data_IF_869992456320
#
_entry.id   IF_869992456320
#
_cell.length_a   1.000
_cell.length_b   1.000
_cell.length_c   1.000
_cell.angle_alpha   90.00
_cell.angle_beta   90.00
_cell.angle_gamma   90.00
#
_symmetry.space_group_name_H-M   'P 1'
#
loop_
_entity.id
_entity.type
_entity.pdbx_description
1 polymer ?
#
# COMPACT_ATOMS: atom_id res chain seq x y z
N UNK A 1 -13.10 42.11 -18.95
CA UNK A 1 -12.55 40.78 -19.72
C UNK A 1 -11.31 40.46 -19.00
N UNK A 2 -10.61 41.23 -18.43
CA UNK A 2 -9.25 40.24 -18.07
C UNK A 2 -9.18 39.28 -16.78
N UNK A 3 -10.06 39.27 -16.08
CA UNK A 3 -9.95 38.34 -14.70
C UNK A 3 -10.57 36.81 -15.36
N UNK A 4 -11.10 36.84 -16.58
CA UNK A 4 -11.94 35.82 -17.41
C UNK A 4 -10.84 34.80 -17.89
N UNK A 5 -9.94 35.05 -18.19
CA UNK A 5 -8.83 35.31 -18.89
C UNK A 5 -7.83 34.20 -18.18
N UNK A 6 -7.65 34.98 -17.24
CA UNK A 6 -6.72 34.32 -15.98
C UNK A 6 -7.30 33.44 -14.99
N UNK A 7 -8.33 33.54 -14.98
CA UNK A 7 -9.34 32.20 -14.45
C UNK A 7 -8.93 30.96 -15.12
N UNK A 8 -9.22 31.00 -16.47
CA UNK A 8 -9.26 29.75 -17.62
C UNK A 8 -7.83 29.30 -17.48
N UNK A 9 -6.76 30.86 -17.52
CA UNK A 9 -5.46 29.73 -17.34
C UNK A 9 -5.45 29.17 -16.44
N UNK A 10 -5.80 29.39 -15.05
CA UNK A 10 -5.67 29.00 -13.64
C UNK A 10 -5.78 27.21 -13.82
N UNK A 11 -7.25 27.01 -14.46
CA UNK A 11 -8.06 26.07 -14.23
C UNK A 11 -7.36 25.25 -15.58
N UNK A 12 -6.86 25.53 -16.71
CA UNK A 12 -5.84 24.66 -17.40
C UNK A 12 -4.88 23.98 -16.49
N UNK A 13 -3.96 25.02 -15.93
CA UNK A 13 -2.82 24.36 -15.10
C UNK A 13 -2.82 23.59 -13.79
N UNK A 14 -4.38 23.52 -13.21
CA UNK A 14 -4.46 22.46 -12.29
C UNK A 14 -4.76 21.44 -12.88
N UNK A 15 -6.14 21.46 -14.04
CA UNK A 15 -6.33 20.23 -15.11
C UNK A 15 -5.09 19.51 -15.59
N UNK A 16 -4.23 19.85 -15.93
CA UNK A 16 -2.96 19.42 -16.84
C UNK A 16 -1.79 19.06 -15.51
N UNK A 17 -1.92 19.54 -14.56
CA UNK A 17 -0.89 19.04 -13.50
C UNK A 17 -1.41 17.89 -13.11
N UNK A 18 -2.67 18.16 -12.67
CA UNK A 18 -3.39 16.40 -11.88
C UNK A 18 -2.80 15.55 -12.68
N UNK A 19 -3.31 16.05 -14.23
CA UNK A 19 -3.30 14.41 -15.43
C UNK A 19 -1.98 13.83 -15.41
N UNK A 20 -1.27 14.87 -15.18
CA UNK A 20 0.67 14.63 -15.28
C UNK A 20 0.51 13.81 -13.72
N UNK A 21 0.51 14.06 -12.83
CA UNK A 21 1.20 13.64 -11.82
C UNK A 21 -0.09 12.12 -11.72
N UNK A 22 -1.41 11.96 -12.01
CA UNK A 22 -2.06 10.81 -12.46
C UNK A 22 -1.30 9.73 -13.55
N UNK A 23 -0.73 10.16 -14.67
CA UNK A 23 0.25 9.82 -15.49
C UNK A 23 0.88 9.11 -14.41
N UNK A 24 2.01 9.80 -14.08
CA UNK A 24 3.19 9.54 -13.44
C UNK A 24 3.22 8.21 -12.14
N UNK A 25 1.72 8.56 -11.70
CA UNK A 25 1.32 7.22 -10.32
C UNK A 25 1.13 5.74 -11.11
N UNK A 26 0.26 5.94 -12.59
CA UNK A 26 -0.01 5.07 -13.33
C UNK A 26 1.15 3.99 -13.99
N UNK A 27 2.32 4.80 -14.90
CA UNK A 27 3.45 4.28 -15.26
C UNK A 27 4.44 3.53 -14.17
N UNK A 28 4.42 4.14 -12.66
CA UNK A 28 5.35 3.63 -11.87
C UNK A 28 4.59 2.37 -11.30
N UNK A 29 3.18 2.30 -11.33
CA UNK A 29 2.07 1.22 -10.82
C UNK A 29 2.45 0.18 -12.23
N UNK A 30 2.68 0.60 -12.94
CA UNK A 30 3.12 -0.05 -14.02
C UNK A 30 4.44 -1.05 -14.04
N UNK A 31 5.27 0.04 -13.77
CA UNK A 31 6.76 -0.27 -14.17
C UNK A 31 7.37 -1.43 -13.10
N UNK A 32 6.66 -1.23 -11.74
CA UNK A 32 6.75 -2.40 -10.75
C UNK A 32 6.07 -3.60 -10.82
N UNK A 33 4.58 -3.59 -11.46
CA UNK A 33 4.20 -4.80 -12.15
C UNK A 33 4.91 -5.74 -12.97
N UNK A 34 6.15 -4.97 -13.33
CA UNK A 34 6.61 -6.01 -14.69
C UNK A 34 8.15 -6.32 -14.23
N UNK A 35 8.83 -5.40 -12.94
CA UNK A 35 10.11 -5.77 -12.95
C UNK A 35 10.02 -7.20 -11.58
N UNK A 36 8.60 -7.52 -11.38
CA UNK A 36 8.93 -8.55 -9.90
C UNK A 36 9.02 -10.04 -10.54
N UNK A 37 9.13 -10.23 -11.46
CA UNK A 37 8.83 -11.62 -12.54
C UNK A 37 10.55 -11.69 -12.81
N UNK A 38 11.14 -12.79 -11.57
CA UNK A 38 12.26 -13.74 -12.02
C UNK A 38 12.45 -14.42 -11.19
N UNK A 39 12.41 -14.50 -9.77
CA UNK A 39 12.75 -15.53 -9.27
C UNK A 39 11.35 -16.06 -8.11
N UNK A 40 10.49 -17.15 -8.39
CA UNK A 40 9.49 -17.53 -8.02
C UNK A 40 10.16 -18.70 -6.29
N UNK A 41 10.19 -17.58 -5.30
CA UNK A 41 10.80 -18.02 -4.09
C UNK A 41 9.45 -18.95 -3.04
N UNK A 42 10.26 -19.88 -2.77
CA UNK A 42 8.64 -21.32 -2.48
C UNK A 42 8.88 -20.37 -0.43
N UNK A 43 8.15 -19.84 -0.10
CA UNK A 43 8.46 -19.64 1.73
C UNK A 43 8.75 -20.71 2.71
N UNK A 44 9.19 -21.48 3.37
CA UNK A 44 9.44 -22.04 4.52
C UNK A 44 7.46 -21.95 5.12
N UNK A 45 7.34 -23.32 5.22
CA UNK A 45 6.30 -23.55 6.13
C UNK A 45 5.77 -23.33 7.37
N UNK A 46 7.29 -23.24 8.04
CA UNK A 46 7.30 -22.97 9.48
C UNK A 46 7.30 -21.48 9.43
N UNK A 47 6.52 -21.51 10.92
CA UNK A 47 6.21 -19.71 11.17
C UNK A 47 7.69 -19.09 11.43
N UNK A 48 7.89 -18.05 10.60
CA UNK A 48 9.44 -16.97 10.78
C UNK A 48 9.64 -16.71 12.49
N UNK A 49 10.99 -16.89 13.17
CA UNK A 49 10.97 -16.62 14.52
C UNK A 49 10.58 -15.00 14.39
N UNK A 50 10.19 -14.42 15.53
CA UNK A 50 9.88 -12.84 15.85
C UNK A 50 11.13 -12.30 15.99
N UNK A 51 12.26 -11.88 15.01
CA UNK A 51 13.03 -11.00 15.34
C UNK A 51 13.62 -10.39 14.17
N UNK A 52 14.39 -9.37 14.19
CA UNK A 52 14.69 -8.67 12.89
C UNK A 52 15.43 -9.01 12.13
N UNK A 53 16.12 -10.31 12.17
CA UNK A 53 16.87 -11.15 11.11
C UNK A 53 15.51 -11.46 9.93
N UNK A 54 14.50 -12.43 10.83
CA UNK A 54 13.53 -12.49 10.09
C UNK A 54 12.52 -11.60 9.03
N UNK A 55 12.85 -10.11 9.21
CA UNK A 55 12.21 -9.21 8.73
C UNK A 55 13.29 -9.26 7.42
N UNK A 56 14.39 -8.95 7.84
CA UNK A 56 15.28 -8.71 6.76
C UNK A 56 15.61 -9.94 5.74
N UNK A 57 15.57 -11.07 6.06
CA UNK A 57 15.25 -12.34 5.35
C UNK A 57 14.16 -12.49 4.56
N UNK A 58 12.91 -11.79 4.96
CA UNK A 58 11.47 -11.54 4.52
C UNK A 58 11.42 -10.31 3.51
N UNK A 59 12.58 -9.45 3.05
CA UNK A 59 12.70 -7.99 2.28
C UNK A 59 13.54 -9.11 1.17
N UNK A 60 14.71 -9.63 1.35
CA UNK A 60 15.07 -10.37 0.52
C UNK A 60 14.25 -11.70 0.16
N UNK A 61 13.68 -12.49 0.56
CA UNK A 61 12.64 -13.30 -0.22
C UNK A 61 11.71 -13.09 -0.86
N UNK A 62 11.38 -11.54 -0.73
CA UNK A 62 10.04 -11.52 -1.82
C UNK A 62 10.67 -10.42 -2.59
N UNK A 63 11.80 -9.81 -2.34
CA UNK A 63 12.18 -8.90 -3.59
C UNK A 63 11.68 -7.53 -2.82
N UNK A 64 11.19 -7.27 -1.36
CA UNK A 64 11.03 -5.79 -1.17
C UNK A 64 12.15 -5.05 -0.74
N UNK A 65 12.12 -3.71 -1.62
CA UNK A 65 12.97 -2.90 -1.40
C UNK A 65 12.83 -1.74 -0.59
N UNK A 66 13.31 -1.15 0.74
CA UNK A 66 13.08 -0.11 0.80
C UNK A 66 13.48 1.56 0.74
N UNK A 67 12.26 1.75 0.04
CA UNK A 67 12.54 3.64 -0.55
C UNK A 67 13.56 3.95 0.28
N UNK A 68 13.73 4.93 -0.37
CA UNK A 68 15.05 6.11 0.36
C UNK A 68 14.25 7.16 1.27
N UNK A 69 12.67 7.20 1.13
CA UNK A 69 11.98 8.14 1.75
C UNK A 69 11.79 7.13 3.03
N UNK A 70 12.15 6.00 3.54
CA UNK A 70 12.01 5.17 4.67
C UNK A 70 13.26 4.60 5.51
N UNK A 71 13.22 4.89 6.53
CA UNK A 71 13.76 3.87 7.62
C UNK A 71 14.11 2.43 7.11
N UNK A 72 14.75 1.61 7.36
CA UNK A 72 15.01 -0.15 7.44
C UNK A 72 14.03 0.04 8.35
N UNK A 73 12.60 -1.57 8.14
CA UNK A 73 11.78 -1.57 8.87
C UNK A 73 12.09 -2.30 10.21
N UNK A 74 11.41 -1.81 11.41
CA UNK A 74 11.92 -2.31 12.62
C UNK A 74 10.99 -3.44 13.52
N UNK A 75 11.43 -4.29 14.01
CA UNK A 75 10.57 -4.87 15.02
C UNK A 75 10.12 -4.32 16.74
N UNK A 76 8.91 -4.14 16.96
CA UNK A 76 8.41 -3.58 17.74
C UNK A 76 7.45 -4.78 18.39
N UNK A 77 7.60 -5.30 19.83
CA UNK A 77 7.23 -6.09 20.54
C UNK A 77 5.47 -5.75 20.93
N UNK A 78 5.50 -4.52 21.10
CA UNK A 78 4.48 -3.88 21.67
C UNK A 78 3.10 -3.84 20.97
N UNK A 79 3.98 -3.30 19.55
CA UNK A 79 2.56 -2.77 18.59
C UNK A 79 1.98 -4.07 18.69
N UNK A 80 0.45 -3.86 18.35
CA UNK A 80 -0.95 -4.75 18.37
C UNK A 80 -1.62 -5.27 16.87
N UNK A 81 -0.65 -4.01 15.80
CA UNK A 81 -1.17 -4.15 14.63
C UNK A 81 0.37 -4.98 13.79
N UNK A 82 -0.49 -5.75 12.46
CA UNK A 82 1.02 -6.35 12.32
C UNK A 82 1.74 -5.32 11.44
N UNK A 83 1.11 -4.41 11.19
CA UNK A 83 2.85 -3.25 10.14
C UNK A 83 1.73 -2.04 11.01
N UNK A 84 2.92 -0.64 11.05
CA UNK A 84 2.59 0.66 11.34
C UNK A 84 3.48 1.69 10.42
N UNK A 85 3.19 2.64 9.52
CA UNK A 85 4.42 3.39 8.92
C UNK A 85 3.77 4.72 9.42
N UNK A 86 5.05 5.45 9.86
CA UNK A 86 4.95 6.68 10.75
C UNK A 86 5.85 8.02 10.14
N UNK A 87 4.99 9.14 9.83
CA UNK A 87 6.05 10.09 9.65
C UNK A 87 6.59 10.63 10.77
N UNK A 88 7.98 10.66 10.82
CA UNK A 88 8.77 11.00 12.03
C UNK A 88 8.69 12.17 12.19
N UNK A 89 8.14 13.12 13.21
CA UNK A 89 8.17 14.34 13.22
C UNK A 89 9.02 15.10 13.17
N UNK A 90 10.73 14.83 13.42
CA UNK A 90 11.28 15.66 13.23
C UNK A 90 12.10 15.12 12.11
N UNK A 91 12.45 13.97 11.13
CA UNK A 91 13.00 13.13 10.17
C UNK A 91 12.30 13.32 8.75
N UNK A 92 12.98 13.17 7.47
CA UNK A 92 12.65 13.43 6.37
C UNK A 92 12.14 12.14 5.80
N UNK A 93 12.08 10.96 6.52
CA UNK A 93 11.82 9.23 6.39
C UNK A 93 11.37 8.94 7.09
N UNK A 94 10.02 8.17 6.45
CA UNK A 94 9.28 7.37 7.56
C UNK A 94 9.69 6.27 8.19
N UNK A 95 9.09 6.09 8.99
CA UNK A 95 9.39 4.74 9.99
C UNK A 95 8.10 3.40 10.07
N UNK A 96 8.92 2.84 9.47
CA UNK A 96 8.40 1.27 9.87
C UNK A 96 8.33 0.53 10.48
N UNK A 97 7.66 0.25 11.53
CA UNK A 97 8.08 -1.02 12.33
C UNK A 97 6.29 -2.21 11.97
N UNK A 98 7.09 -3.61 12.40
CA UNK A 98 6.26 -4.59 12.21
C UNK A 98 6.13 -5.35 13.49
N UNK A 99 4.65 -5.57 13.89
CA UNK A 99 4.10 -6.38 15.43
C UNK A 99 4.39 -7.64 15.46
N UNK A 100 4.21 -8.35 16.48
CA UNK A 100 4.07 -9.76 16.54
C UNK A 100 3.17 -10.36 15.28
N UNK A 101 2.51 -10.16 15.04
CA UNK A 101 0.76 -10.64 13.95
C UNK A 101 1.54 -10.96 12.97
N UNK A 102 2.62 -9.80 12.11
CA UNK A 102 2.83 -10.07 10.92
C UNK A 102 3.80 -11.55 10.81
N UNK A 103 4.19 -11.91 12.34
CA UNK A 103 5.66 -13.09 11.77
C UNK A 103 4.17 -14.39 11.76
N UNK A 104 3.01 -14.51 11.48
CA UNK A 104 2.05 -15.93 11.51
C UNK A 104 2.80 -16.66 10.74
N UNK A 105 3.20 -16.48 9.56
CA UNK A 105 3.81 -17.05 8.60
C UNK A 105 4.44 -16.62 7.83
N UNK A 106 5.22 -16.78 7.22
CA UNK A 106 6.55 -15.87 6.30
C UNK A 106 5.57 -15.37 4.96
N UNK A 107 4.46 -16.19 4.75
CA UNK A 107 3.45 -15.61 3.05
C UNK A 107 3.40 -13.89 4.14
N UNK A 108 2.67 -14.13 5.26
CA UNK A 108 1.95 -12.82 5.73
C UNK A 108 2.55 -11.87 6.30
N UNK A 109 4.53 -11.97 6.76
CA UNK A 109 5.36 -11.11 6.77
C UNK A 109 5.55 -10.40 5.67
N UNK A 110 6.28 -11.26 4.60
CA UNK A 110 6.51 -10.48 3.02
C UNK A 110 4.74 -9.55 2.66
N UNK A 111 3.60 -9.92 3.17
CA UNK A 111 2.71 -9.40 3.04
C UNK A 111 2.68 -7.61 3.18
N UNK A 112 2.82 -7.77 4.93
CA UNK A 112 3.25 -6.96 5.60
C UNK A 112 3.69 -6.21 4.97
N UNK A 113 4.79 -6.18 5.10
CA UNK A 113 6.15 -5.49 4.09
C UNK A 113 6.17 -5.07 3.06
N UNK A 114 5.30 -5.72 2.38
CA UNK A 114 5.05 -4.69 1.05
C UNK A 114 3.79 -3.82 1.46
N UNK A 115 3.02 -4.04 2.59
CA UNK A 115 1.82 -3.28 2.67
C UNK A 115 2.54 -2.04 3.25
N UNK A 116 3.24 -1.98 3.92
CA UNK A 116 4.18 -0.56 4.47
C UNK A 116 4.44 0.06 3.72
N UNK A 117 5.71 -0.69 2.90
CA UNK A 117 6.84 0.03 2.04
C UNK A 117 6.37 0.09 0.62
N UNK A 118 5.83 -0.87 -0.32
CA UNK A 118 5.45 0.00 -1.53
C UNK A 118 3.80 0.37 -1.45
N UNK A 119 3.35 0.48 -0.34
CA UNK A 119 2.09 1.24 -0.38
C UNK A 119 2.81 2.21 0.33
N UNK A 120 2.32 2.65 1.42
CA UNK A 120 2.42 3.60 2.84
C UNK A 120 3.55 4.25 2.10
N UNK A 121 4.93 3.81 2.17
CA UNK A 121 5.59 4.55 1.91
C UNK A 121 6.08 5.51 1.02
N UNK A 122 5.13 5.29 -0.47
CA UNK A 122 5.02 5.97 -1.56
C UNK A 122 3.38 6.54 -1.09
N UNK A 123 2.42 6.47 -0.48
CA UNK A 123 1.62 7.51 -0.54
C UNK A 123 1.97 9.05 0.07
N UNK A 124 1.38 10.08 -0.04
CA UNK A 124 1.35 11.20 -0.02
C UNK A 124 0.64 11.89 1.53
N UNK A 125 1.32 11.56 2.48
CA UNK A 125 0.43 12.00 3.89
C UNK A 125 -0.18 13.22 4.14
N UNK A 126 0.36 14.27 3.41
CA UNK A 126 -0.27 14.99 3.67
C UNK A 126 -1.47 15.18 2.70
N UNK A 127 -1.54 15.39 1.97
CA UNK A 127 -2.53 15.08 1.18
C UNK A 127 -3.62 14.21 1.29
N UNK A 128 -3.88 12.93 2.35
CA UNK A 128 -4.33 11.95 2.77
C UNK A 128 -4.89 13.11 3.68
N UNK A 129 -4.18 13.20 5.10
CA UNK A 129 -4.59 14.40 6.17
C UNK A 129 -5.19 15.62 5.69
N UNK A 130 -5.44 15.86 4.32
CA UNK A 130 -5.97 17.24 3.90
C UNK A 130 -7.46 16.50 3.12
N UNK A 131 -7.71 15.40 2.95
CA UNK A 131 -8.38 14.82 2.88
C UNK A 131 -9.16 14.10 3.89
N UNK A 132 -8.74 14.28 5.01
CA UNK A 132 -9.35 13.67 6.50
C UNK A 132 -10.08 14.85 6.93
N UNK A 133 -9.76 16.01 6.99
CA UNK A 133 -9.51 16.96 7.58
C UNK A 133 -10.79 17.68 6.69
N UNK A 134 -11.16 17.29 5.01
CA UNK A 134 -12.53 17.55 4.31
C UNK A 134 -13.37 16.51 4.62
N UNK A 135 -13.01 15.43 5.43
CA UNK A 135 -13.90 14.67 5.85
C UNK A 135 -14.05 13.59 4.31
N UNK A 136 -12.99 13.70 3.39
CA UNK A 136 -13.04 12.78 2.58
C UNK A 136 -12.19 11.43 2.64
N UNK A 137 -12.47 10.69 3.87
CA UNK A 137 -11.93 9.42 3.80
C UNK A 137 -10.37 9.54 3.49
N UNK A 138 -9.91 9.63 3.44
CA UNK A 138 -7.86 9.96 2.67
C UNK A 138 -7.67 9.40 3.90
N UNK A 139 -7.56 8.76 4.78
CA UNK A 139 -6.58 7.30 5.88
C UNK A 139 -8.05 6.19 5.00
N UNK A 140 -8.66 6.27 5.37
CA UNK A 140 -9.67 4.64 4.84
C UNK A 140 -8.93 4.19 3.18
N UNK A 141 -9.43 5.07 2.21
CA UNK A 141 -8.73 5.20 0.98
C UNK A 141 -7.39 4.42 0.69
N UNK A 142 -6.64 5.14 1.66
CA UNK A 142 -4.88 5.25 1.73
C UNK A 142 -4.92 3.47 2.04
N UNK A 143 -5.54 2.88 3.24
CA UNK A 143 -5.07 1.50 3.83
C UNK A 143 -6.06 0.62 2.90
N UNK A 144 -7.17 0.85 2.59
CA UNK A 144 -8.02 0.01 1.20
C UNK A 144 -6.89 -0.04 0.22
N UNK A 145 -5.96 0.95 -0.12
CA UNK A 145 -5.03 0.38 -1.45
C UNK A 145 -4.16 -0.19 -1.24
N UNK A 146 -3.89 -0.33 0.10
CA UNK A 146 -2.67 -1.39 0.88
C UNK A 146 -3.34 -2.49 0.60
N UNK A 147 -4.30 -2.58 1.11
CA UNK A 147 -4.97 -4.07 1.55
C UNK A 147 -5.59 -5.00 0.05
N UNK A 148 -5.70 -4.39 -0.76
CA UNK A 148 -6.10 -4.26 -2.41
C UNK A 148 -4.53 -4.87 -3.24
N UNK A 149 -3.39 -3.93 -2.64
CA UNK A 149 -1.97 -4.43 -3.31
C UNK A 149 -1.75 -6.02 -2.31
N UNK A 150 -1.95 -5.91 -1.18
CA UNK A 150 -1.65 -6.98 -0.66
C UNK A 150 -2.09 -8.41 -1.30
N UNK A 151 -3.67 -8.23 -1.78
CA UNK A 151 -4.71 -9.23 -2.80
C UNK A 151 -4.16 -9.64 -3.61
N UNK A 152 -3.83 -8.41 -4.70
CA UNK A 152 -2.95 -8.47 -5.89
C UNK A 152 -1.85 -9.27 -5.85
N UNK A 153 -1.18 -8.87 -4.91
CA UNK A 153 0.22 -9.95 -4.94
C UNK A 153 0.42 -10.97 -3.90
N UNK A 154 -0.86 -11.75 -4.09
CA UNK A 154 -1.30 -12.78 -3.01
C UNK A 154 -0.16 -13.34 -3.49
N UNK A 155 0.00 -14.14 -4.78
CA UNK A 155 0.92 -14.94 -5.53
C UNK A 155 2.10 -14.67 -5.33
N UNK A 156 2.85 -13.70 -5.15
CA UNK A 156 4.31 -13.24 -4.93
C UNK A 156 4.74 -13.81 -3.16
N UNK A 157 3.50 -13.30 -2.65
CA UNK A 157 4.01 -13.66 -1.16
C UNK A 157 3.38 -15.76 -0.78
N UNK A 158 3.04 -16.26 -2.03
CA UNK A 158 1.97 -17.23 -1.57
C UNK A 158 1.30 -17.39 -0.47
N UNK A 159 0.42 -16.07 -0.34
CA UNK A 159 -0.60 -16.19 0.82
C UNK A 159 -1.74 -17.57 0.27
N UNK A 160 -2.16 -18.09 1.09
CA UNK A 160 -3.11 -19.46 1.48
C UNK A 160 -4.62 -18.55 0.99
N UNK A 161 -5.98 -19.45 0.85
CA UNK A 161 -6.86 -18.69 0.80
C UNK A 161 -7.80 -18.08 2.45
N UNK A 162 -6.76 -18.62 3.41
CA UNK A 162 -7.61 -18.18 5.22
C UNK A 162 -6.82 -17.06 4.90
N UNK A 163 -5.24 -16.65 4.88
CA UNK A 163 -4.51 -15.37 4.51
C UNK A 163 -5.62 -14.86 3.90
N UNK A 164 -6.18 -14.62 2.49
CA UNK A 164 -6.97 -14.05 1.62
C UNK A 164 -7.76 -13.44 2.35
N UNK A 165 -8.69 -14.13 2.59
CA UNK A 165 -10.14 -14.47 3.33
C UNK A 165 -10.06 -12.76 4.22
N UNK A 166 -8.99 -13.38 5.60
CA UNK A 166 -8.98 -12.75 6.79
C UNK A 166 -8.39 -10.79 6.48
N UNK A 167 -7.69 -11.16 4.99
CA UNK A 167 -6.97 -10.03 4.72
C UNK A 167 -7.89 -9.20 4.09
N UNK A 168 -8.83 -9.64 3.28
CA UNK A 168 -10.35 -9.17 2.95
C UNK A 168 -11.53 -8.77 3.84
N UNK A 169 -11.38 -9.79 4.50
CA UNK A 169 -12.37 -9.50 5.85
C UNK A 169 -12.17 -8.67 6.79
N UNK A 170 -10.48 -7.94 6.63
CA UNK A 170 -10.25 -7.02 7.88
C UNK A 170 -10.21 -5.55 7.04
N UNK A 171 -9.63 -5.41 5.74
CA UNK A 171 -9.84 -4.39 4.93
C UNK A 171 -11.68 -3.96 4.77
N UNK A 172 -12.68 -5.01 4.69
CA UNK A 172 -14.00 -4.62 4.38
C UNK A 172 -14.56 -4.19 5.84
N UNK A 173 -14.13 -5.20 6.74
CA UNK A 173 -14.63 -4.12 8.49
C UNK A 173 -14.27 -3.12 8.52
N UNK A 174 -13.11 -2.81 8.63
CA UNK A 174 -12.50 -1.27 8.74
C UNK A 174 -12.05 -0.33 7.58
N UNK A 175 -12.50 -0.63 6.50
CA UNK A 175 -12.47 -0.09 5.20
C UNK A 175 -13.32 -0.03 4.57
N UNK A 176 -14.65 0.11 4.57
CA UNK A 176 -15.93 -0.54 3.48
C UNK A 176 -15.86 0.57 2.82
N UNK A 177 -15.62 -0.14 1.19
CA UNK A 177 -15.96 0.67 0.25
C UNK A 177 -17.37 1.46 0.38
N UNK A 178 -17.04 2.95 -0.34
CA UNK A 178 -18.21 3.94 -0.44
C UNK A 178 -19.10 3.71 -1.27
N UNK A 179 -18.56 2.66 -2.17
CA UNK A 179 -19.66 2.11 -3.61
C UNK A 179 -19.62 0.58 -3.40
N UNK A 180 -20.85 -0.33 -3.15
CA UNK A 180 -20.89 -1.32 -3.26
C UNK A 180 -20.06 -2.35 -4.51
N UNK A 181 -19.06 -3.46 -4.17
CA UNK A 181 -17.80 -4.32 -5.12
C UNK A 181 -18.73 -4.63 -6.07
N UNK A 182 -20.39 -5.04 -6.13
CA UNK A 182 -21.05 -5.63 -7.43
C UNK A 182 -21.05 -4.52 -8.74
N UNK A 183 -20.97 -3.30 -8.10
CA UNK A 183 -20.93 -2.17 -9.37
C UNK A 183 -19.92 -2.27 -10.01
N UNK A 184 -18.70 -2.08 -9.92
CA UNK A 184 -17.67 -2.16 -10.58
C UNK A 184 -17.41 -3.32 -11.13
N UNK A 185 -17.44 -4.97 -11.06
CA UNK A 185 -17.95 -5.77 -11.97
C UNK A 185 -19.00 -5.97 -12.89
N UNK A 186 -20.02 -5.50 -12.13
CA UNK A 186 -21.06 -5.01 -13.73
C UNK A 186 -20.85 -4.52 -14.67
N UNK A 187 -20.07 -3.04 -14.05
CA UNK A 187 -19.91 -2.04 -15.57
C UNK A 187 -19.44 -2.66 -16.23
N UNK A 188 -17.90 -3.60 -15.93
CA UNK A 188 -16.47 -4.19 -16.70
C UNK A 188 -17.67 -5.42 -17.85
N UNK A 189 -18.84 -5.74 -17.01
CA UNK A 189 -19.60 -7.19 -18.07
C UNK A 189 -20.58 -6.65 -19.01
N UNK A 190 -20.85 -5.04 -19.19
CA UNK A 190 -21.59 -4.46 -19.69
C UNK A 190 -21.34 -4.28 -21.20
N UNK A 191 -19.75 -4.24 -21.67
CA UNK A 191 -19.27 -3.32 -22.65
C UNK A 191 -18.63 -4.16 -23.05
N UNK A 192 -18.71 -5.83 -23.29
CA UNK A 192 -18.05 -6.22 -23.80
C UNK A 192 -19.08 -7.28 -24.91
#
# INVERSE_FOLDING_TARGET
>A
MFLLRILSLTLVFTATGGIFLAHADLEHKEHFAREVRSVSVVPPDSQPPMTQESIDIALKMFAIEVPDTATHPRLDLNLEDRGLTTLNGWGSKLDVTLGPAAFSSWALLGSTLAHELEVHCLQNFFVIRVKDILGLKGTDEAEREAYLHELANSNRFHLNQNDKINIKATMEYYYPSAQPFDEALSARRKGG
#
